data_IF_716265166938
#
_entry.id   IF_716265166938
#
_cell.length_a   1.000
_cell.length_b   1.000
_cell.length_c   1.000
_cell.angle_alpha   90.00
_cell.angle_beta   90.00
_cell.angle_gamma   90.00
#
_symmetry.space_group_name_H-M   'P 1'
#
loop_
_entity.id
_entity.type
_entity.pdbx_description
1 polymer ?
#
# COMPACT_ATOMS: atom_id res chain seq x y z
N UNK A 1 -19.29 -5.51 56.33
CA UNK A 1 -17.87 -6.56 56.41
C UNK A 1 -18.11 -7.16 55.05
N UNK A 2 -17.11 -6.71 53.91
CA UNK A 2 -17.38 -7.48 52.75
C UNK A 2 -18.29 -8.37 51.60
N UNK A 3 -18.30 -8.36 50.34
CA UNK A 3 -17.33 -7.73 49.37
C UNK A 3 -17.75 -8.86 48.17
N UNK A 4 -18.06 -8.19 47.18
CA UNK A 4 -17.87 -8.77 45.61
C UNK A 4 -19.02 -9.30 44.98
N UNK A 5 -19.68 -7.90 43.78
CA UNK A 5 -20.26 -8.28 42.83
C UNK A 5 -19.33 -9.17 42.14
N UNK A 6 -19.58 -10.49 41.37
CA UNK A 6 -18.71 -11.11 40.11
C UNK A 6 -19.69 -10.52 38.95
N UNK A 7 -19.07 -9.55 38.52
CA UNK A 7 -19.58 -9.06 36.82
C UNK A 7 -18.47 -9.98 36.06
N UNK A 8 -19.38 -10.73 35.03
CA UNK A 8 -18.86 -11.61 33.86
C UNK A 8 -18.35 -11.00 33.05
N UNK A 9 -17.07 -10.44 32.58
CA UNK A 9 -17.04 -9.63 31.18
C UNK A 9 -15.89 -10.61 30.23
N UNK A 10 -17.13 -11.15 29.18
CA UNK A 10 -16.53 -12.42 28.40
C UNK A 10 -15.13 -11.01 27.52
N UNK A 11 -13.70 -11.30 27.85
CA UNK A 11 -13.01 -10.83 26.85
C UNK A 11 -12.23 -11.60 25.60
N UNK A 12 -12.89 -11.62 24.38
CA UNK A 12 -12.46 -12.39 23.20
C UNK A 12 -11.15 -12.04 22.95
N UNK A 13 -10.19 -13.10 23.48
CA UNK A 13 -8.56 -12.95 23.50
C UNK A 13 -8.95 -13.58 21.61
N UNK A 14 -8.75 -12.58 20.67
CA UNK A 14 -8.19 -12.61 19.61
C UNK A 14 -6.60 -11.85 19.61
N UNK A 15 -6.28 -13.00 19.81
CA UNK A 15 -4.67 -13.25 19.71
C UNK A 15 -3.94 -12.69 18.10
N UNK A 16 -2.85 -12.15 17.63
CA UNK A 16 -2.99 -11.80 16.52
C UNK A 16 -1.89 -12.36 16.17
N UNK A 17 -2.35 -13.52 15.28
CA UNK A 17 -1.85 -14.39 14.54
C UNK A 17 -0.73 -13.65 13.42
N UNK A 18 0.76 -13.48 13.71
CA UNK A 18 1.84 -13.49 12.88
C UNK A 18 1.53 -12.26 12.11
N UNK A 19 2.44 -11.05 13.05
CA UNK A 19 2.96 -10.12 11.61
C UNK A 19 4.11 -10.83 10.97
N UNK A 20 4.55 -11.15 9.76
CA UNK A 20 5.81 -11.10 9.32
C UNK A 20 6.52 -10.15 10.11
N UNK A 21 7.47 -10.50 11.18
CA UNK A 21 8.47 -9.21 11.04
C UNK A 21 9.88 -9.55 9.96
N UNK A 22 9.97 -8.32 9.45
CA UNK A 22 10.44 -8.64 8.44
C UNK A 22 12.11 -8.95 8.89
N UNK A 23 12.56 -9.94 8.92
CA UNK A 23 14.13 -10.36 9.11
C UNK A 23 14.98 -9.75 7.79
N UNK A 24 15.29 -9.04 8.28
CA UNK A 24 16.35 -8.50 7.45
C UNK A 24 17.63 -9.59 8.23
N UNK A 25 17.91 -10.93 7.23
CA UNK A 25 18.89 -11.91 7.02
C UNK A 25 20.05 -11.28 8.27
N UNK A 26 20.29 -11.66 9.32
CA UNK A 26 21.36 -11.23 9.99
C UNK A 26 22.85 -11.04 8.96
N UNK A 27 23.28 -10.08 9.24
CA UNK A 27 24.90 -9.99 8.52
C UNK A 27 25.82 -10.29 9.84
N UNK A 28 26.81 -10.93 9.52
CA UNK A 28 27.31 -11.51 10.60
C UNK A 28 27.68 -10.22 11.51
N UNK A 29 27.59 -9.87 12.82
CA UNK A 29 26.65 -8.78 13.62
C UNK A 29 28.00 -8.77 13.88
N UNK A 30 29.44 -8.14 13.58
CA UNK A 30 30.33 -7.25 14.52
C UNK A 30 29.79 -6.13 15.61
N UNK A 31 30.95 -6.15 16.93
CA UNK A 31 30.07 -6.14 17.84
C UNK A 31 30.33 -4.29 17.89
N UNK A 32 31.29 -4.03 17.09
CA UNK A 32 31.07 -2.16 16.89
C UNK A 32 30.18 -2.09 15.95
N UNK A 33 29.00 -2.46 15.49
CA UNK A 33 27.21 -1.87 14.99
C UNK A 33 26.35 -1.68 15.84
N UNK A 34 26.58 -2.53 16.91
CA UNK A 34 25.43 -2.67 17.88
C UNK A 34 25.81 -1.23 18.80
N UNK A 35 26.65 -0.85 19.24
CA UNK A 35 26.70 0.51 19.53
C UNK A 35 26.45 1.55 19.44
N UNK A 36 26.86 1.25 17.30
CA UNK A 36 25.70 2.52 16.46
C UNK A 36 24.20 2.37 16.59
N UNK A 37 23.82 1.59 16.71
CA UNK A 37 22.70 1.15 16.27
C UNK A 37 21.39 1.56 17.74
N UNK A 38 22.28 1.00 18.95
CA UNK A 38 21.71 1.49 20.01
C UNK A 38 21.73 2.98 20.31
N UNK A 39 22.78 3.49 19.66
CA UNK A 39 22.66 4.95 20.06
C UNK A 39 21.75 5.79 19.13
N UNK A 40 21.24 5.24 17.96
CA UNK A 40 20.90 5.62 16.83
C UNK A 40 19.20 5.67 17.24
N UNK A 41 18.69 4.38 18.01
CA UNK A 41 17.24 4.24 18.78
C UNK A 41 17.45 4.68 19.75
N UNK A 42 17.87 5.22 20.36
CA UNK A 42 18.33 5.95 21.84
C UNK A 42 18.09 7.43 21.89
N UNK A 43 18.17 8.01 20.60
CA UNK A 43 17.66 9.41 19.63
C UNK A 43 16.40 9.69 19.59
N UNK A 44 15.67 8.08 18.87
CA UNK A 44 14.14 8.41 18.28
C UNK A 44 13.50 7.90 19.24
N UNK A 45 13.57 7.08 20.37
CA UNK A 45 13.19 6.53 21.11
C UNK A 45 13.65 7.07 22.55
N UNK A 46 12.86 8.10 23.04
CA UNK A 46 13.49 8.65 24.88
C UNK A 46 13.29 7.09 25.82
N UNK A 47 13.78 6.95 26.78
CA UNK A 47 13.74 6.26 27.34
C UNK A 47 13.23 6.83 28.60
N UNK A 48 11.66 6.24 28.74
CA UNK A 48 10.67 6.91 29.31
C UNK A 48 9.43 6.40 29.05
N UNK A 49 8.47 5.89 29.63
CA UNK A 49 7.09 5.13 29.12
C UNK A 49 6.15 6.14 28.35
N UNK A 50 5.41 5.93 27.35
CA UNK A 50 5.28 6.67 26.27
C UNK A 50 4.01 7.65 27.26
N UNK A 51 4.13 8.95 27.40
CA UNK A 51 3.68 10.00 27.73
C UNK A 51 1.98 10.11 27.34
N UNK A 52 1.13 10.37 28.41
CA UNK A 52 -0.54 10.57 27.95
C UNK A 52 -0.53 11.70 27.12
N UNK A 53 0.56 12.59 26.58
CA UNK A 53 0.80 13.31 25.20
C UNK A 53 1.26 12.89 23.90
N UNK A 54 2.04 11.93 24.13
CA UNK A 54 2.89 10.93 23.43
C UNK A 54 1.50 10.02 22.32
N UNK A 55 0.68 9.27 23.56
CA UNK A 55 -0.96 8.61 22.91
C UNK A 55 -1.62 9.69 22.45
N UNK A 56 -1.95 10.71 22.97
CA UNK A 56 -2.70 11.76 22.43
C UNK A 56 -2.45 12.09 20.83
N UNK A 57 -0.95 12.68 20.67
CA UNK A 57 -0.37 12.58 19.48
C UNK A 57 -0.98 11.58 18.85
N UNK A 58 -0.83 10.39 18.93
CA UNK A 58 -0.46 9.26 17.93
C UNK A 58 -1.90 8.85 17.73
N UNK A 59 -3.26 9.29 18.76
CA UNK A 59 -4.62 9.41 17.88
C UNK A 59 -4.39 10.37 16.80
N UNK A 60 -4.35 11.42 17.11
CA UNK A 60 -4.50 12.43 16.21
C UNK A 60 -4.33 12.41 14.65
N UNK A 61 -3.28 11.46 14.62
CA UNK A 61 -2.08 10.99 13.71
C UNK A 61 -3.05 9.86 12.69
N UNK A 62 -3.57 9.25 13.79
CA UNK A 62 -4.45 7.88 13.03
C UNK A 62 -5.56 8.75 12.17
N UNK A 63 -6.14 9.88 13.25
CA UNK A 63 -7.45 10.27 12.11
C UNK A 63 -7.44 11.16 11.59
N UNK A 64 -5.84 12.08 11.68
CA UNK A 64 -5.71 13.12 10.66
C UNK A 64 -5.08 12.86 9.43
N UNK A 65 -4.58 11.75 9.19
CA UNK A 65 -4.46 11.18 8.29
C UNK A 65 -5.21 10.72 6.96
N UNK A 66 -6.36 9.49 7.51
CA UNK A 66 -7.45 9.36 6.36
C UNK A 66 -8.29 10.43 5.99
N UNK A 67 -8.36 11.79 6.86
CA UNK A 67 -9.02 12.76 6.38
C UNK A 67 -8.18 13.65 5.37
N UNK A 68 -6.94 13.76 5.71
CA UNK A 68 -6.14 14.15 4.83
C UNK A 68 -5.98 13.73 3.66
N UNK A 69 -6.07 12.09 3.20
CA UNK A 69 -6.31 11.35 2.34
C UNK A 69 -7.41 11.62 1.31
N UNK A 70 -8.52 11.14 2.41
CA UNK A 70 -10.10 11.64 1.95
C UNK A 70 -9.68 13.20 0.97
N UNK A 71 -9.43 14.08 1.23
CA UNK A 71 -9.37 15.41 0.76
C UNK A 71 -8.62 15.33 -0.60
N UNK A 72 -7.87 15.26 -0.73
CA UNK A 72 -6.94 14.55 -1.87
C UNK A 72 -7.51 13.68 -2.77
N UNK A 73 -8.74 12.84 -2.53
CA UNK A 73 -9.46 12.61 -3.58
C UNK A 73 -10.13 13.36 -4.49
N UNK A 74 -10.54 12.92 -5.83
CA UNK A 74 -11.85 14.02 -6.54
C UNK A 74 -12.46 13.03 -7.45
N UNK A 75 -13.69 12.81 -7.82
CA UNK A 75 -14.24 12.11 -8.58
C UNK A 75 -15.18 12.99 -9.80
N UNK A 76 -14.58 12.42 -11.40
CA UNK A 76 -15.56 12.90 -12.05
C UNK A 76 -16.22 11.93 -12.88
N UNK A 77 -17.46 12.30 -13.61
CA UNK A 77 -18.46 11.54 -13.92
C UNK A 77 -18.05 11.32 -15.65
N UNK A 78 -17.67 10.70 -16.56
CA UNK A 78 -17.64 10.56 -18.06
C UNK A 78 -18.95 9.69 -18.09
N UNK A 79 -18.65 9.46 -19.72
CA UNK A 79 -19.91 8.32 -20.27
C UNK A 79 -19.52 7.24 -19.49
N UNK A 80 -20.74 6.65 -19.06
CA UNK A 80 -20.69 5.31 -17.84
C UNK A 80 -19.68 4.71 -17.20
N UNK A 81 -18.46 5.71 -16.87
CA UNK A 81 -17.27 5.32 -16.05
C UNK A 81 -17.27 6.29 -15.05
N UNK A 82 -16.85 6.07 -14.01
CA UNK A 82 -16.05 7.32 -13.22
C UNK A 82 -14.66 7.51 -13.26
N UNK A 83 -14.22 8.34 -13.58
CA UNK A 83 -12.70 8.81 -13.09
C UNK A 83 -12.44 9.41 -11.66
N UNK A 84 -12.11 8.59 -10.87
CA UNK A 84 -11.16 8.87 -9.81
C UNK A 84 -9.57 9.15 -9.69
N UNK A 85 -9.53 10.59 -9.12
CA UNK A 85 -8.38 10.70 -8.94
C UNK A 85 -7.59 10.83 -7.80
N UNK A 86 -6.50 10.12 -7.24
CA UNK A 86 -6.39 9.82 -5.85
C UNK A 86 -4.67 11.00 -5.69
N UNK A 87 -4.57 11.18 -4.50
CA UNK A 87 -3.44 11.35 -3.90
C UNK A 87 -2.35 10.92 -4.20
N UNK A 88 -2.16 10.06 -4.57
CA UNK A 88 -0.81 8.79 -4.94
C UNK A 88 -0.27 9.43 -6.17
N UNK A 89 0.90 9.46 -6.31
CA UNK A 89 1.73 10.50 -7.50
C UNK A 89 2.44 9.18 -8.21
N UNK A 90 2.29 9.10 -9.66
CA UNK A 90 3.53 8.42 -10.29
C UNK A 90 4.69 9.30 -10.26
N UNK A 91 5.98 9.00 -11.14
CA UNK A 91 7.44 8.89 -11.48
C UNK A 91 7.46 10.25 -12.08
N UNK A 92 6.31 10.81 -12.37
CA UNK A 92 6.08 12.22 -13.13
C UNK A 92 5.52 13.13 -12.22
N UNK A 93 5.52 12.84 -11.27
CA UNK A 93 4.75 13.58 -9.97
C UNK A 93 3.45 13.72 -9.84
N UNK A 94 2.66 12.96 -11.61
CA UNK A 94 0.86 13.17 -11.66
C UNK A 94 0.26 12.23 -10.74
N UNK A 95 -0.85 12.74 -10.90
CA UNK A 95 -2.24 12.03 -9.73
C UNK A 95 -2.03 10.62 -10.12
N UNK A 96 -2.27 9.68 -9.56
CA UNK A 96 -2.69 8.35 -10.02
C UNK A 96 -4.35 8.60 -10.95
N UNK A 97 -4.80 8.05 -11.47
CA UNK A 97 -6.10 7.81 -12.29
C UNK A 97 -7.02 6.38 -12.07
N UNK A 98 -7.95 6.07 -11.44
CA UNK A 98 -8.84 5.14 -11.53
C UNK A 98 -10.02 4.76 -11.80
N UNK A 99 -10.67 4.61 -12.80
CA UNK A 99 -11.91 4.51 -13.62
C UNK A 99 -13.06 3.38 -12.86
N UNK A 100 -13.72 3.65 -12.05
CA UNK A 100 -14.68 2.97 -11.60
C UNK A 100 -15.86 2.12 -12.85
N UNK A 101 -16.04 1.00 -13.51
CA UNK A 101 -17.01 0.90 -13.48
C UNK A 101 -18.08 -0.33 -12.99
N UNK A 102 -19.49 0.46 -12.63
CA UNK A 102 -20.44 -0.68 -12.05
C UNK A 102 -21.13 -1.27 -13.34
N UNK A 103 -20.90 -2.47 -12.88
CA UNK A 103 -21.38 -3.72 -13.84
C UNK A 103 -23.13 -4.32 -12.40
N UNK A 104 -23.51 -5.22 -13.12
CA UNK A 104 -24.84 -5.82 -12.38
C UNK A 104 -24.19 -6.31 -11.39
N UNK A 105 -23.47 -7.09 -11.19
CA UNK A 105 -23.15 -8.12 -10.28
C UNK A 105 -21.63 -7.84 -9.17
N UNK A 106 -20.88 -6.49 -10.14
CA UNK A 106 -19.58 -6.26 -9.63
C UNK A 106 -19.40 -4.97 -9.83
N UNK A 107 -17.93 -4.65 -9.77
CA UNK A 107 -17.41 -3.22 -9.53
C UNK A 107 -16.09 -3.58 -10.40
N UNK A 108 -15.88 -3.09 -11.21
CA UNK A 108 -14.51 -3.15 -11.92
C UNK A 108 -13.64 -1.73 -11.36
N UNK A 109 -12.62 -1.62 -11.04
CA UNK A 109 -11.92 -1.07 -11.32
C UNK A 109 -9.98 -0.83 -12.14
N UNK A 110 -10.20 0.52 -12.48
CA UNK A 110 -8.80 0.20 -13.69
C UNK A 110 -8.25 1.36 -13.79
N UNK A 111 -7.09 1.47 -14.03
CA UNK A 111 -6.20 2.27 -14.75
C UNK A 111 -6.26 2.86 -15.86
N UNK A 112 -7.29 2.15 -17.01
CA UNK A 112 -7.15 2.17 -18.19
C UNK A 112 -5.93 2.42 -19.12
N UNK A 113 -5.27 1.27 -18.85
CA UNK A 113 -3.65 1.14 -19.60
C UNK A 113 -3.12 2.11 -19.25
N UNK A 114 -3.09 3.38 -18.36
CA UNK A 114 -2.11 4.41 -18.61
C UNK A 114 -0.50 3.78 -18.25
N UNK A 115 -0.68 3.19 -16.81
CA UNK A 115 0.87 2.22 -16.17
C UNK A 115 1.74 1.77 -17.41
N UNK A 116 0.94 0.60 -17.70
CA UNK A 116 2.08 0.07 -19.06
C UNK A 116 1.86 0.75 -20.22
N UNK A 117 1.44 1.62 -20.74
CA UNK A 117 1.97 2.63 -21.63
C UNK A 117 2.92 3.93 -21.31
N UNK A 118 3.02 4.15 -20.28
CA UNK A 118 3.86 5.05 -19.84
C UNK A 118 4.97 4.27 -19.77
N UNK A 119 5.30 3.00 -19.22
CA UNK A 119 6.57 2.45 -18.95
C UNK A 119 7.01 2.22 -20.51
N UNK A 120 6.51 1.92 -21.39
CA UNK A 120 6.55 1.23 -22.72
C UNK A 120 7.14 3.17 -23.61
N UNK A 121 6.40 3.89 -23.20
CA UNK A 121 6.83 4.92 -23.97
C UNK A 121 8.19 5.78 -23.09
N UNK A 122 8.25 5.53 -21.81
CA UNK A 122 9.59 5.79 -21.32
C UNK A 122 11.00 4.55 -21.81
N UNK A 123 10.89 3.88 -22.64
CA UNK A 123 11.71 2.82 -23.42
C UNK A 123 11.65 1.43 -22.96
N UNK A 124 10.91 0.93 -21.81
CA UNK A 124 10.84 -0.37 -21.01
C UNK A 124 9.76 -1.37 -22.30
N UNK A 125 10.68 -2.10 -22.38
CA UNK A 125 10.13 -3.52 -23.32
C UNK A 125 9.76 -4.23 -22.64
N UNK A 126 8.41 -3.87 -22.35
CA UNK A 126 7.72 -5.50 -21.78
C UNK A 126 7.01 -6.77 -22.49
N UNK A 127 7.81 -6.63 -23.51
CA UNK A 127 7.51 -7.88 -24.28
C UNK A 127 8.79 -8.94 -24.10
N UNK A 128 10.07 -8.37 -23.89
CA UNK A 128 11.07 -9.55 -23.17
C UNK A 128 10.36 -10.54 -21.77
N UNK A 129 11.22 -12.04 -21.67
CA UNK A 129 10.56 -12.74 -20.67
C UNK A 129 10.30 -12.28 -18.97
N UNK A 130 11.73 -11.84 -19.12
CA UNK A 130 12.54 -11.30 -18.09
C UNK A 130 11.31 -9.93 -17.40
N UNK A 131 11.07 -9.04 -18.18
CA UNK A 131 10.01 -8.04 -17.53
C UNK A 131 8.42 -8.85 -17.97
N UNK A 132 8.02 -9.16 -18.29
CA UNK A 132 6.38 -10.38 -18.35
C UNK A 132 6.82 -10.75 -16.85
N UNK A 133 8.05 -11.72 -16.30
CA UNK A 133 7.91 -12.20 -15.28
C UNK A 133 7.85 -11.25 -14.01
N UNK A 134 8.37 -10.03 -14.23
CA UNK A 134 8.55 -8.96 -12.91
C UNK A 134 7.34 -8.37 -12.86
N UNK A 135 6.25 -8.28 -13.97
CA UNK A 135 4.89 -7.43 -14.49
C UNK A 135 4.00 -8.63 -13.42
N UNK A 136 3.94 -9.77 -14.06
CA UNK A 136 3.59 -10.70 -13.11
C UNK A 136 3.81 -11.21 -11.97
N UNK A 137 5.19 -10.95 -11.88
CA UNK A 137 4.98 -11.18 -9.99
C UNK A 137 4.23 -10.02 -8.86
N UNK A 138 4.63 -9.16 -10.08
CA UNK A 138 4.02 -7.59 -9.28
C UNK A 138 2.24 -7.71 -9.59
N UNK A 139 1.72 -7.95 -9.98
CA UNK A 139 -0.36 -8.01 -10.03
C UNK A 139 -0.40 -9.03 -9.21
N UNK A 140 0.12 -10.57 -9.22
CA UNK A 140 0.22 -11.84 -8.22
C UNK A 140 0.13 -10.95 -7.16
N UNK A 141 0.85 -10.61 -6.69
CA UNK A 141 1.33 -10.22 -4.72
C UNK A 141 0.24 -8.96 -4.82
N UNK A 142 -0.75 -8.43 -5.42
CA UNK A 142 -1.72 -7.38 -5.02
C UNK A 142 -2.63 -7.73 -5.39
N UNK A 143 -2.95 -9.13 -5.89
CA UNK A 143 -3.78 -9.90 -7.04
C UNK A 143 -4.90 -8.61 -8.20
N UNK A 144 -3.94 -8.16 -8.65
CA UNK A 144 -4.72 -7.35 -9.69
C UNK A 144 -4.36 -8.37 -11.46
N UNK A 145 -5.17 -7.71 -12.30
CA UNK A 145 -5.55 -8.59 -13.26
C UNK A 145 -4.84 -7.67 -14.11
N UNK A 146 -4.83 -8.11 -15.73
CA UNK A 146 -3.90 -7.42 -16.45
C UNK A 146 -4.87 -7.87 -17.81
N UNK A 147 -5.52 -7.19 -18.94
CA UNK A 147 -6.12 -7.15 -20.15
C UNK A 147 -5.58 -6.11 -21.30
N UNK A 148 -5.40 -6.54 -22.21
CA UNK A 148 -4.84 -5.33 -23.06
C UNK A 148 -4.30 -4.31 -22.77
N UNK A 149 -3.49 -4.62 -22.14
CA UNK A 149 -2.79 -3.39 -21.13
C UNK A 149 -3.34 -2.53 -20.20
N UNK A 150 -4.59 -2.93 -19.68
CA UNK A 150 -5.42 -2.46 -18.63
C UNK A 150 -4.92 -3.04 -17.23
N UNK A 151 -4.30 -2.55 -16.57
CA UNK A 151 -4.77 -2.99 -14.67
C UNK A 151 -5.76 -3.05 -14.34
N UNK A 152 -6.63 -3.92 -13.64
CA UNK A 152 -7.83 -4.41 -13.01
C UNK A 152 -8.09 -5.07 -11.99
N UNK A 153 -9.10 -4.87 -11.44
CA UNK A 153 -9.55 -5.57 -10.25
C UNK A 153 -11.20 -5.89 -10.53
N UNK A 154 -11.45 -6.77 -10.12
CA UNK A 154 -12.91 -6.64 -9.38
C UNK A 154 -13.47 -7.15 -8.32
N UNK A 155 -14.42 -5.68 -7.67
CA UNK A 155 -14.88 -5.72 -6.48
C UNK A 155 -16.05 -5.62 -6.37
N UNK A 156 -16.91 -6.14 -5.06
CA UNK A 156 -17.51 -5.86 -4.59
C UNK A 156 -17.74 -4.78 -3.92
N UNK A 157 -19.23 -3.94 -3.58
CA UNK A 157 -19.19 -3.22 -2.30
C UNK A 157 -18.10 -3.44 -1.39
N UNK A 158 -19.01 -5.03 -0.51
CA UNK A 158 -17.75 -4.76 0.66
C UNK A 158 -16.14 -4.97 0.86
N UNK A 159 -15.85 -5.06 -0.60
CA UNK A 159 -14.43 -5.30 -0.10
C UNK A 159 -13.72 -3.75 -1.47
N UNK A 160 -14.41 -3.15 -1.85
CA UNK A 160 -14.41 -2.38 -2.65
C UNK A 160 -12.58 -1.14 -2.76
N UNK A 161 -12.75 -0.60 -1.36
CA UNK A 161 -11.56 0.14 -0.22
C UNK A 161 -10.22 -0.87 -0.63
N UNK A 162 -10.71 -2.18 -0.46
CA UNK A 162 -9.48 -3.12 -0.38
C UNK A 162 -8.81 -3.08 -1.77
N UNK A 163 -9.81 -3.64 -2.27
CA UNK A 163 -9.08 -3.51 -4.05
C UNK A 163 -9.23 -2.24 -4.48
N UNK A 164 -9.29 -1.30 -4.20
CA UNK A 164 -8.91 -0.26 -4.77
C UNK A 164 -7.10 -0.07 -4.38
N UNK A 165 -7.36 -0.08 -3.17
CA UNK A 165 -5.74 -0.20 -2.39
C UNK A 165 -4.97 -1.17 -2.98
N UNK A 166 -5.23 -2.31 -3.39
CA UNK A 166 -4.65 -3.18 -4.45
C UNK A 166 -4.29 -2.85 -5.62
N UNK A 167 -5.37 -1.96 -6.44
CA UNK A 167 -4.54 -1.26 -7.81
C UNK A 167 -3.54 -0.61 -7.37
N UNK A 168 -3.79 0.60 -6.94
CA UNK A 168 -3.01 1.80 -6.07
C UNK A 168 -1.33 1.22 -5.89
N UNK A 169 -1.48 0.24 -5.43
CA UNK A 169 -0.09 -0.32 -4.92
C UNK A 169 0.58 -0.94 -6.20
N UNK A 170 -0.36 -1.61 -6.54
CA UNK A 170 0.27 -2.62 -8.18
C UNK A 170 0.31 -1.05 -8.91
N UNK A 171 0.03 -0.35 -9.25
CA UNK A 171 0.12 0.64 -10.13
C UNK A 171 1.51 1.49 -9.71
N UNK A 172 1.90 2.05 -8.67
CA UNK A 172 3.06 2.48 -7.88
C UNK A 172 4.30 1.16 -8.21
N UNK A 173 3.70 -0.18 -8.01
CA UNK A 173 4.90 -0.60 -8.04
C UNK A 173 5.06 -1.40 -9.53
N UNK A 174 4.65 -1.26 -10.19
CA UNK A 174 4.77 -1.50 -11.91
C UNK A 174 5.58 0.26 -12.56
N UNK A 175 4.87 1.15 -12.15
CA UNK A 175 5.38 2.41 -12.16
C UNK A 175 7.11 2.39 -11.50
N UNK A 176 7.80 1.59 -10.99
CA UNK A 176 8.44 1.32 -10.06
C UNK A 176 9.66 0.45 -11.11
N UNK A 177 9.67 -0.67 -11.88
CA UNK A 177 9.92 -1.59 -12.60
C UNK A 177 11.06 -0.69 -13.52
N UNK A 178 10.94 0.77 -14.14
CA UNK A 178 11.70 1.38 -14.73
C UNK A 178 13.50 1.40 -14.08
N UNK A 179 13.03 1.79 -12.52
CA UNK A 179 14.40 2.05 -12.10
C UNK A 179 15.15 0.52 -11.56
N UNK A 180 13.96 -0.70 -11.71
CA UNK A 180 14.65 -1.89 -11.32
C UNK A 180 15.88 -2.34 -12.18
N UNK A 181 15.53 -1.71 -13.66
CA UNK A 181 16.49 -2.13 -14.84
C UNK A 181 17.40 -1.78 -14.54
N UNK A 182 17.71 0.14 -14.39
CA UNK A 182 18.60 0.68 -14.69
C UNK A 182 19.94 0.14 -13.45
N UNK A 183 19.13 -0.07 -12.86
CA UNK A 183 20.23 -0.94 -11.49
C UNK A 183 20.77 -2.32 -11.98
N UNK A 184 20.48 -2.75 -12.53
CA UNK A 184 20.40 -4.34 -12.94
C UNK A 184 21.87 -4.77 -14.18
N UNK A 185 21.99 -3.32 -14.85
CA UNK A 185 23.35 -3.53 -16.00
C UNK A 185 24.84 -2.90 -15.51
N UNK A 186 24.75 -3.26 -14.14
CA UNK A 186 25.91 -3.12 -13.66
C UNK A 186 26.73 -4.69 -12.75
#
# INVERSE_FOLDING_TARGET
>A
MNKLLTNYSASLLIKPTNFLVIGIEKPAFNTNNRNRLNKQKSVLFPKGGFTVNQQKLCQHLIDAYPEWLRKGFSIEHLVNVYKITTPFLDRHNDCLQVYALKEIKRIILSDDGYTVADLRTSGLDLSTPKQKAVLQTILNGYGVKMNRERLYVEASYRNIGQKMHSLIQAMLSVNNMFIMVQNGEE
#
